data_IF_258041312240
#
_entry.id   IF_258041312240
#
_cell.length_a   1.000
_cell.length_b   1.000
_cell.length_c   1.000
_cell.angle_alpha   90.00
_cell.angle_beta   90.00
_cell.angle_gamma   90.00
#
_symmetry.space_group_name_H-M   'P 1'
#
loop_
_entity.id
_entity.type
_entity.pdbx_description
1 polymer ?
#
# COMPACT_ATOMS: atom_id res chain seq x y z
N UNK A 1 14.21 6.38 -19.12
CA UNK A 1 14.38 4.57 -18.36
C UNK A 1 12.84 3.91 -18.53
N UNK A 2 13.21 2.80 -18.84
CA UNK A 2 12.11 2.33 -19.26
C UNK A 2 11.58 1.10 -18.49
N UNK A 3 10.75 2.06 -18.14
CA UNK A 3 8.86 1.58 -17.17
C UNK A 3 8.52 0.17 -17.24
N UNK A 4 8.72 0.05 -18.53
CA UNK A 4 8.30 -1.33 -18.77
C UNK A 4 9.21 -2.94 -18.32
N UNK A 5 10.43 -2.32 -18.23
CA UNK A 5 11.38 -3.10 -17.52
C UNK A 5 11.26 -3.42 -15.76
N UNK A 6 10.89 -2.45 -15.22
CA UNK A 6 10.30 -2.67 -14.03
C UNK A 6 9.24 -3.22 -13.65
N UNK A 7 8.06 -3.30 -14.56
CA UNK A 7 6.65 -3.91 -14.24
C UNK A 7 6.85 -5.16 -14.50
N UNK A 8 7.75 -5.99 -15.40
CA UNK A 8 8.07 -7.38 -15.68
C UNK A 8 8.38 -7.67 -14.98
N UNK A 9 9.11 -7.04 -13.56
CA UNK A 9 9.88 -7.61 -12.57
C UNK A 9 8.72 -8.08 -11.57
N UNK A 10 7.80 -7.12 -11.54
CA UNK A 10 6.92 -6.80 -10.37
C UNK A 10 5.88 -7.98 -10.42
N UNK A 11 5.73 -8.68 -11.51
CA UNK A 11 4.51 -10.01 -12.02
C UNK A 11 4.66 -10.80 -10.52
N UNK A 12 5.83 -11.03 -9.78
CA UNK A 12 5.77 -12.23 -8.88
C UNK A 12 5.01 -11.74 -7.59
N UNK A 13 4.84 -10.35 -7.53
CA UNK A 13 4.23 -9.85 -6.08
C UNK A 13 2.63 -9.78 -6.33
N UNK A 14 1.99 -9.97 -7.53
CA UNK A 14 0.55 -9.61 -8.22
C UNK A 14 0.59 -8.89 -8.96
N UNK A 15 -0.61 -8.28 -9.45
CA UNK A 15 -1.00 -7.98 -10.76
C UNK A 15 -0.60 -6.19 -10.34
N UNK A 16 0.14 -5.36 -11.37
CA UNK A 16 0.18 -3.79 -11.09
C UNK A 16 -0.24 -3.65 -12.14
N UNK A 17 -0.89 -2.16 -11.84
CA UNK A 17 -1.61 -0.90 -12.49
C UNK A 17 -0.84 0.43 -12.25
N UNK A 18 -1.08 1.18 -13.42
CA UNK A 18 -0.78 2.90 -13.27
C UNK A 18 -2.19 3.39 -12.90
N UNK A 19 -1.92 4.57 -11.68
CA UNK A 19 -2.89 5.33 -11.57
C UNK A 19 -3.54 6.15 -12.62
N UNK A 20 -2.19 6.80 -13.78
CA UNK A 20 -2.09 7.90 -14.81
C UNK A 20 -3.15 7.43 -15.76
N UNK A 21 -3.59 6.12 -16.11
CA UNK A 21 -4.94 5.46 -17.09
C UNK A 21 -6.18 6.13 -17.09
N UNK A 22 -6.41 6.69 -15.85
CA UNK A 22 -7.86 7.03 -15.18
C UNK A 22 -8.04 8.28 -15.08
N UNK A 23 -8.59 8.91 -15.00
CA UNK A 23 -8.78 10.67 -15.34
C UNK A 23 -9.57 11.21 -14.44
N UNK A 24 -10.65 10.42 -13.76
CA UNK A 24 -11.11 10.95 -12.44
C UNK A 24 -12.43 10.27 -11.85
N UNK A 25 -12.59 10.60 -10.54
CA UNK A 25 -13.72 9.71 -9.96
C UNK A 25 -14.08 10.55 -8.67
N UNK A 26 -15.38 10.91 -9.05
CA UNK A 26 -15.76 11.85 -8.02
C UNK A 26 -17.17 11.51 -7.63
N UNK A 27 -17.14 10.84 -6.32
CA UNK A 27 -18.57 10.59 -5.41
C UNK A 27 -18.55 11.33 -4.01
N UNK A 28 -19.72 11.34 -3.72
CA UNK A 28 -20.76 12.00 -2.87
C UNK A 28 -19.30 11.39 -1.11
N UNK A 29 -19.23 12.05 -0.49
CA UNK A 29 -18.90 11.90 0.74
C UNK A 29 -19.24 12.66 1.52
N UNK A 30 -19.75 11.97 2.85
CA UNK A 30 -20.60 12.62 4.19
C UNK A 30 -18.69 12.68 5.24
N UNK A 31 -18.89 13.73 4.91
CA UNK A 31 -17.68 13.68 6.14
C UNK A 31 -17.81 14.04 6.88
N UNK A 32 -19.12 14.59 7.46
CA UNK A 32 -19.52 14.92 9.21
C UNK A 32 -20.69 13.94 9.72
N UNK A 33 -20.76 12.84 9.01
CA UNK A 33 -20.87 11.98 9.50
C UNK A 33 -20.38 10.22 10.03
N UNK A 34 -20.38 10.52 11.32
CA UNK A 34 -19.49 9.50 12.52
C UNK A 34 -20.28 7.78 12.31
N UNK A 35 -20.07 6.93 11.76
CA UNK A 35 -20.92 6.07 11.97
C UNK A 35 -19.95 4.94 12.90
N UNK A 36 -20.51 5.35 13.73
CA UNK A 36 -19.94 4.19 15.13
C UNK A 36 -20.38 2.39 15.16
N UNK A 37 -19.58 1.55 14.52
CA UNK A 37 -19.58 0.79 14.73
C UNK A 37 -20.42 -0.29 16.42
N UNK A 38 -21.86 -0.96 15.94
CA UNK A 38 -22.21 -1.43 17.04
C UNK A 38 -23.71 -0.61 17.27
N UNK A 39 -23.77 0.47 17.26
CA UNK A 39 -25.04 1.43 17.26
C UNK A 39 -25.45 2.07 16.21
N UNK A 40 -26.81 2.16 15.45
CA UNK A 40 -27.63 2.67 14.46
C UNK A 40 -27.28 3.83 15.01
N UNK A 41 -27.07 4.82 14.26
CA UNK A 41 -26.97 6.54 14.69
C UNK A 41 -28.25 7.79 13.31
N UNK A 42 -29.11 7.58 13.60
CA UNK A 42 -30.14 8.60 12.84
C UNK A 42 -29.34 9.57 11.75
N UNK A 43 -29.13 9.21 10.47
CA UNK A 43 -28.66 10.79 10.17
C UNK A 43 -29.76 12.03 10.16
N UNK A 44 -29.27 12.96 10.00
CA UNK A 44 -29.94 14.36 9.67
C UNK A 44 -30.32 14.21 7.95
N UNK A 45 -31.57 14.92 8.13
CA UNK A 45 -32.00 15.72 6.92
C UNK A 45 -30.63 16.84 6.18
N UNK A 46 -30.01 17.06 7.34
CA UNK A 46 -29.55 18.37 6.61
C UNK A 46 -27.91 18.29 6.49
N UNK A 47 -27.19 16.81 6.23
CA UNK A 47 -25.70 16.71 6.29
C UNK A 47 -25.59 16.44 4.53
N UNK A 48 -25.16 17.64 4.29
CA UNK A 48 -24.69 17.47 2.43
C UNK A 48 -23.48 16.87 2.40
N UNK A 49 -23.83 16.01 1.69
CA UNK A 49 -22.39 15.61 0.68
C UNK A 49 -21.48 16.20 0.05
N UNK A 50 -19.85 16.32 0.06
CA UNK A 50 -19.45 16.89 -0.54
C UNK A 50 -18.79 16.24 -1.42
N UNK A 51 -18.69 16.86 -2.87
CA UNK A 51 -17.95 15.89 -3.52
C UNK A 51 -16.53 15.72 -3.37
N UNK A 52 -15.79 14.40 -3.14
CA UNK A 52 -14.51 14.25 -3.91
C UNK A 52 -14.40 13.50 -4.66
N UNK A 53 -12.64 13.88 -5.08
CA UNK A 53 -12.17 12.93 -6.02
C UNK A 53 -11.18 11.68 -5.53
N UNK A 54 -11.96 11.25 -5.43
CA UNK A 54 -11.69 9.79 -4.64
C UNK A 54 -9.81 9.14 -5.74
N UNK A 55 -9.81 9.31 -6.84
CA UNK A 55 -8.17 9.19 -7.19
C UNK A 55 -7.14 10.32 -6.57
N UNK A 56 -7.78 11.36 -6.71
CA UNK A 56 -7.02 12.60 -6.34
C UNK A 56 -6.25 12.18 -4.62
N UNK A 57 -7.25 11.65 -3.95
CA UNK A 57 -7.20 11.75 -2.04
C UNK A 57 -5.88 9.87 -2.32
N UNK A 58 -6.49 8.90 -2.96
CA UNK A 58 -5.61 8.12 -3.23
C UNK A 58 -4.49 7.86 -3.59
N UNK A 59 -4.28 8.46 -4.83
CA UNK A 59 -3.50 8.90 -5.88
C UNK A 59 -2.97 10.60 -6.15
N UNK A 60 -2.20 10.63 -4.84
CA UNK A 60 -1.70 12.29 -4.77
C UNK A 60 -0.51 12.66 -6.10
N UNK A 61 -0.08 11.67 -6.79
CA UNK A 61 1.22 11.36 -7.42
C UNK A 61 0.78 10.34 -8.53
N UNK A 62 -0.29 10.81 -9.44
CA UNK A 62 -0.72 9.27 -10.26
C UNK A 62 0.06 8.72 -11.42
N UNK A 63 1.26 9.41 -11.81
CA UNK A 63 2.46 9.48 -12.68
C UNK A 63 3.54 8.58 -12.03
N UNK A 64 3.28 8.39 -10.27
CA UNK A 64 4.02 7.43 -9.70
C UNK A 64 3.73 6.61 -8.89
N UNK A 65 2.01 6.38 -9.07
CA UNK A 65 1.61 5.99 -8.16
C UNK A 65 0.63 4.43 -8.85
N UNK A 66 1.52 3.37 -8.06
CA UNK A 66 0.63 1.99 -8.81
C UNK A 66 -0.27 1.22 -7.71
N UNK A 67 -1.13 0.29 -8.70
CA UNK A 67 -2.09 -0.69 -7.53
C UNK A 67 -1.43 -2.04 -7.66
N UNK A 68 -1.37 -2.34 -6.46
CA UNK A 68 0.02 -3.80 -6.67
C UNK A 68 -1.00 -4.96 -5.43
N UNK A 69 -1.52 -6.16 -6.42
CA UNK A 69 -2.31 -7.29 -5.61
C UNK A 69 -1.24 -8.04 -4.62
N UNK A 70 -1.90 -8.33 -3.90
CA UNK A 70 -0.81 -8.91 -2.82
C UNK A 70 -0.79 -10.06 -2.68
N UNK A 71 -0.10 -11.11 -2.38
CA UNK A 71 -0.35 -12.58 -2.12
C UNK A 71 0.38 -12.95 -1.06
N UNK A 72 -0.34 -13.59 0.05
CA UNK A 72 0.97 -14.06 1.02
C UNK A 72 0.16 -13.20 2.04
N UNK A 73 0.59 -13.51 3.73
CA UNK A 73 0.13 -13.28 5.28
C UNK A 73 1.46 -12.67 6.09
N UNK A 74 2.53 -12.24 5.29
CA UNK A 74 3.53 -11.83 5.98
C UNK A 74 3.15 -10.56 6.98
N UNK A 75 2.03 -9.84 6.26
CA UNK A 75 1.82 -8.70 6.89
C UNK A 75 0.42 -8.98 7.71
N UNK A 76 -0.17 -9.59 7.61
CA UNK A 76 -1.36 -9.55 8.42
C UNK A 76 -1.78 -9.15 9.69
N UNK A 77 -0.90 -9.18 10.54
CA UNK A 77 -0.95 -8.05 11.49
C UNK A 77 -0.67 -6.78 11.54
N UNK A 78 -0.90 -6.08 10.30
CA UNK A 78 -0.82 -4.64 9.77
C UNK A 78 -1.93 -4.51 8.85
N UNK A 79 -2.36 -5.46 8.81
CA UNK A 79 -4.60 -5.20 8.51
C UNK A 79 -4.29 -5.64 6.84
N UNK A 80 -3.08 -5.89 6.13
CA UNK A 80 -2.72 -6.58 4.51
C UNK A 80 -2.98 -7.89 4.76
N UNK A 81 -3.95 -8.33 4.22
CA UNK A 81 -4.51 -9.61 3.40
C UNK A 81 -4.39 -10.22 1.85
N UNK A 82 -3.78 -11.26 2.33
CA UNK A 82 -3.76 -12.13 0.89
C UNK A 82 -5.30 -11.78 -0.57
N UNK A 83 -4.61 -11.20 -1.73
CA UNK A 83 -5.42 -10.67 -2.06
C UNK A 83 -6.04 -9.03 -1.94
N UNK A 84 -5.74 -8.25 -1.08
CA UNK A 84 -5.07 -6.93 -0.83
C UNK A 84 -5.18 -6.09 -2.20
N UNK A 85 -5.28 -4.87 -2.44
CA UNK A 85 -4.41 -4.27 -3.51
C UNK A 85 -4.28 -2.92 -2.62
N UNK A 86 -2.64 -2.74 -2.94
CA UNK A 86 -2.41 -2.08 -2.05
C UNK A 86 -1.47 -0.92 -3.29
N UNK A 87 -1.69 0.96 -2.56
CA UNK A 87 -1.50 1.72 -3.49
C UNK A 87 -0.29 2.20 -2.58
N UNK A 88 0.66 1.91 -3.82
CA UNK A 88 1.98 2.42 -3.81
C UNK A 88 2.39 3.54 -4.60
N UNK A 89 3.18 4.48 -3.90
CA UNK A 89 4.00 5.89 -4.14
C UNK A 89 5.23 5.40 -4.25
N UNK A 90 5.58 5.70 -5.63
CA UNK A 90 6.98 5.01 -5.96
C UNK A 90 7.80 6.42 -5.99
N UNK A 91 7.35 7.72 -5.55
CA UNK A 91 7.97 8.88 -5.68
C UNK A 91 8.59 8.75 -4.01
N UNK A 92 8.06 8.06 -3.24
CA UNK A 92 8.60 8.14 -1.92
C UNK A 92 9.35 6.69 -1.89
N UNK A 93 10.40 7.03 -1.29
CA UNK A 93 11.45 5.74 -1.47
C UNK A 93 12.33 5.56 -0.16
N UNK A 94 11.85 6.23 0.43
CA UNK A 94 12.46 6.51 2.20
C UNK A 94 11.50 6.18 3.21
N UNK A 95 10.90 5.23 3.57
CA UNK A 95 9.75 5.00 4.31
C UNK A 95 10.27 5.31 5.90
N UNK A 96 9.42 5.89 6.54
CA UNK A 96 9.39 5.82 8.27
C UNK A 96 9.50 4.52 8.77
N UNK A 97 10.02 4.09 9.88
CA UNK A 97 10.34 2.41 10.48
C UNK A 97 8.80 2.14 10.76
N UNK A 98 7.40 2.93 10.51
CA UNK A 98 6.08 2.99 10.53
C UNK A 98 5.40 2.65 9.23
N UNK A 99 6.16 2.65 8.41
CA UNK A 99 5.58 2.80 6.81
C UNK A 99 5.56 1.64 6.28
N UNK A 100 4.52 1.11 5.56
CA UNK A 100 4.85 -0.29 4.76
C UNK A 100 5.34 0.34 3.91
N UNK A 101 6.58 -0.68 3.29
CA UNK A 101 7.01 -0.10 2.21
C UNK A 101 7.26 -1.73 0.80
N UNK A 102 6.98 -1.34 -0.33
CA UNK A 102 7.11 -2.63 -1.28
C UNK A 102 8.83 -2.49 -1.46
N UNK A 103 9.52 -3.13 -1.46
CA UNK A 103 11.25 -3.68 -1.24
C UNK A 103 11.49 -4.35 -2.92
N UNK A 104 12.54 -4.55 -3.08
CA UNK A 104 13.04 -5.17 -3.58
C UNK A 104 14.77 -5.78 -3.00
N UNK A 105 15.31 -6.82 -3.15
CA UNK A 105 15.75 -7.57 -2.66
C UNK A 105 16.84 -8.62 -3.33
N UNK A 106 17.57 -8.40 -4.44
CA UNK A 106 18.43 -9.50 -4.99
C UNK A 106 17.10 -9.88 -6.52
N UNK A 107 16.55 -8.95 -6.89
CA UNK A 107 15.58 -9.09 -7.76
C UNK A 107 14.43 -9.38 -7.72
N UNK A 108 13.73 -9.89 -6.13
CA UNK A 108 12.66 -10.54 -5.83
C UNK A 108 12.15 -9.35 -5.20
N UNK A 109 10.55 -9.52 -5.26
CA UNK A 109 9.65 -7.93 -4.39
C UNK A 109 9.16 -8.29 -3.40
N UNK A 110 9.00 -7.93 -2.00
CA UNK A 110 8.53 -7.87 -1.02
C UNK A 110 7.74 -6.83 -0.08
N UNK A 111 6.81 -7.12 0.93
CA UNK A 111 6.17 -5.82 1.00
C UNK A 111 6.71 -5.97 2.87
N UNK A 112 7.17 -5.11 3.40
CA UNK A 112 7.39 -5.28 4.54
C UNK A 112 7.93 -3.77 5.23
N UNK A 113 8.03 -3.94 6.81
CA UNK A 113 8.56 -2.38 7.18
C UNK A 113 9.94 -2.46 7.08
N UNK A 114 10.59 -1.21 7.10
CA UNK A 114 12.02 -0.97 6.65
C UNK A 114 12.79 -0.81 7.53
N UNK A 115 13.17 -1.16 8.83
CA UNK A 115 13.94 -1.26 9.87
C UNK A 115 15.61 -0.66 9.51
N UNK A 116 16.11 0.54 9.98
CA UNK A 116 17.22 0.73 10.09
C UNK A 116 17.93 1.15 11.15
N UNK A 117 19.28 0.63 11.15
CA UNK A 117 19.66 0.72 12.81
C UNK A 117 21.18 0.44 12.21
N UNK A 118 22.14 1.13 13.54
CA UNK A 118 23.96 1.52 12.68
C UNK A 118 23.89 1.26 11.48
N UNK A 119 23.80 1.49 10.32
CA UNK A 119 23.99 1.49 9.05
C UNK A 119 23.62 0.04 8.46
N UNK A 120 23.01 -0.68 9.11
CA UNK A 120 22.05 -1.77 8.91
C UNK A 120 20.59 -2.03 8.23
N UNK A 121 20.06 -2.60 7.62
CA UNK A 121 19.09 -2.63 7.44
C UNK A 121 18.15 -4.21 7.23
N UNK A 122 17.16 -4.31 8.24
CA UNK A 122 16.42 -5.60 8.31
C UNK A 122 14.61 -5.31 7.54
N UNK A 123 13.94 -6.34 7.01
CA UNK A 123 12.92 -6.47 6.47
C UNK A 123 12.36 -6.97 7.35
N UNK A 124 11.39 -6.12 8.22
CA UNK A 124 10.57 -6.83 9.44
C UNK A 124 8.95 -7.04 8.82
N UNK A 125 8.45 -8.45 9.08
CA UNK A 125 7.32 -8.74 8.47
C UNK A 125 6.41 -8.39 9.66
N UNK A 126 4.83 -8.35 9.34
CA UNK A 126 3.75 -8.13 10.54
C UNK A 126 3.49 -9.25 10.68
N UNK A 127 4.03 -10.58 11.05
CA UNK A 127 3.35 -11.15 11.08
C UNK A 127 4.67 -12.71 12.02
N UNK A 128 4.33 -12.82 12.97
CA UNK A 128 5.40 -13.25 14.21
C UNK A 128 6.05 -14.93 13.55
N UNK A 129 5.05 -15.33 12.57
CA UNK A 129 5.34 -16.33 11.93
C UNK A 129 6.59 -16.83 11.07
N UNK A 130 6.76 -15.39 10.95
CA UNK A 130 7.92 -15.38 9.68
C UNK A 130 9.25 -14.21 10.11
N UNK A 131 10.10 -14.44 9.76
CA UNK A 131 11.84 -13.99 10.60
C UNK A 131 11.68 -12.65 9.64
N UNK A 132 12.45 -11.83 10.75
CA UNK A 132 13.19 -10.88 9.98
C UNK A 132 14.04 -11.53 9.15
N UNK A 133 14.77 -10.47 8.26
CA UNK A 133 15.30 -10.47 6.86
C UNK A 133 16.69 -9.39 7.04
N UNK A 134 17.22 -10.15 7.32
CA UNK A 134 18.72 -9.12 7.61
C UNK A 134 19.01 -8.43 6.00
N UNK A 135 19.64 -7.23 5.59
CA UNK A 135 19.93 -7.07 4.45
C UNK A 135 21.67 -6.89 4.37
N UNK A 136 22.15 -8.48 3.94
CA UNK A 136 23.71 -8.65 3.77
C UNK A 136 24.45 -7.74 3.10
N UNK A 137 26.11 -7.30 3.70
CA UNK A 137 26.84 -6.66 2.66
C UNK A 137 26.99 -7.78 1.12
N UNK A 138 26.41 -6.71 0.02
CA UNK A 138 26.40 -7.55 -1.31
C UNK A 138 24.97 -7.90 -1.28
N UNK A 139 24.02 -8.09 -1.00
CA UNK A 139 22.43 -8.17 -1.37
C UNK A 139 22.45 -6.48 -1.91
N UNK A 140 21.58 -6.79 -3.23
CA UNK A 140 21.10 -5.53 -4.21
C UNK A 140 19.66 -5.18 -3.55
N UNK A 141 19.54 -4.50 -2.72
CA UNK A 141 18.53 -3.93 -1.72
C UNK A 141 18.07 -2.29 -2.53
N UNK A 142 16.81 -2.36 -2.29
CA UNK A 142 16.22 -1.42 -3.36
C UNK A 142 15.05 -0.91 -2.11
N UNK A 143 14.12 0.26 -2.00
CA UNK A 143 12.56 0.15 -1.23
C UNK A 143 12.19 0.48 -2.65
N UNK A 144 11.29 -0.04 -3.27
CA UNK A 144 10.27 0.60 -4.52
C UNK A 144 9.65 1.63 -4.78
N UNK A 145 8.85 1.48 -3.51
CA UNK A 145 7.98 2.85 -2.99
C UNK A 145 7.16 2.27 -1.55
N UNK A 146 6.49 3.41 -1.08
CA UNK A 146 6.04 3.58 0.22
C UNK A 146 4.25 2.95 -0.04
N UNK A 147 4.11 2.12 0.70
CA UNK A 147 2.04 1.92 0.87
C UNK A 147 1.75 3.13 1.77
N UNK A 148 0.82 3.36 0.50
CA UNK A 148 0.06 4.88 1.44
C UNK A 148 -1.56 4.31 1.98
N UNK A 149 -1.94 3.63 0.80
CA UNK A 149 -3.41 2.95 1.45
C UNK A 149 -3.45 1.57 0.74
N UNK A 150 -4.73 0.79 1.76
CA UNK A 150 -4.71 -0.96 1.24
C UNK A 150 -6.58 -0.98 1.17
N UNK A 151 -6.49 -1.07 -0.03
CA UNK A 151 -7.86 -1.44 -0.56
C UNK A 151 -8.54 -3.02 -0.01
N UNK A 152 -9.41 -3.23 0.52
CA UNK A 152 -9.63 -4.35 1.71
C UNK A 152 -10.99 -4.79 1.20
N UNK A 153 -11.16 -5.55 0.41
CA UNK A 153 -12.78 -6.20 0.76
C UNK A 153 -13.02 -7.28 2.14
N UNK A 154 -14.05 -6.56 2.75
CA UNK A 154 -14.02 -7.47 3.69
C UNK A 154 -14.80 -8.91 3.25
N UNK A 155 -14.52 -10.07 3.75
CA UNK A 155 -15.17 -11.33 3.70
C UNK A 155 -16.65 -11.74 4.65
N UNK A 156 -17.35 -12.01 3.61
CA UNK A 156 -18.44 -12.81 3.95
C UNK A 156 -18.17 -13.54 5.42
N UNK A 157 -18.53 -13.66 6.49
CA UNK A 157 -18.72 -14.87 7.66
C UNK A 157 -19.24 -15.92 7.33
#
# INVERSE_FOLDING_TARGET
MNNETDIRKIKKVGQVWRADEVASLEMDFFSDINVVAGFPIPLSNDERAKKIDVLRMLCPHPDATYLIRVEGDSMIDSNICSGDILVVDKSNRNPSENEVAMCEVNGEYTVKFVRRHDGKSWLVPANKNYPEIEINDGDEFNVWGVVTFVIHQPQSV
#
